data_IF_536316193822
#
_entry.id   IF_536316193822
#
_cell.length_a   1.000
_cell.length_b   1.000
_cell.length_c   1.000
_cell.angle_alpha   90.00
_cell.angle_beta   90.00
_cell.angle_gamma   90.00
#
_symmetry.space_group_name_H-M   'P 1'
#
loop_
_entity.id
_entity.type
_entity.pdbx_description
1 polymer ?
#
# COMPACT_ATOMS: atom_id res chain seq x y z
N UNK A 1 -77.39 -80.92 -3.00
CA UNK A 1 -76.16 -80.38 -2.02
C UNK A 1 -75.05 -81.07 -2.39
N UNK A 2 -73.75 -80.21 -1.99
CA UNK A 2 -73.39 -78.79 -1.94
C UNK A 2 -71.68 -79.04 -1.20
N UNK A 3 -71.10 -78.66 -1.97
CA UNK A 3 -69.79 -77.57 -1.47
C UNK A 3 -68.77 -77.41 -2.82
N UNK A 4 -69.30 -76.45 -3.19
CA UNK A 4 -67.86 -75.56 -3.99
C UNK A 4 -67.03 -75.08 -3.45
N UNK A 5 -65.81 -75.62 -3.32
CA UNK A 5 -64.75 -75.38 -2.95
C UNK A 5 -63.59 -74.15 -3.33
N UNK A 6 -64.03 -73.01 -3.15
CA UNK A 6 -63.59 -71.94 -3.57
C UNK A 6 -62.12 -71.85 -3.34
N UNK A 7 -61.35 -72.17 -4.62
CA UNK A 7 -59.77 -72.21 -4.24
C UNK A 7 -59.60 -70.43 -3.84
N UNK A 8 -59.53 -69.85 -2.39
CA UNK A 8 -58.95 -68.55 -2.50
C UNK A 8 -57.40 -68.85 -2.69
N UNK A 9 -56.90 -68.50 -3.99
CA UNK A 9 -55.42 -68.47 -3.99
C UNK A 9 -54.72 -66.99 -3.18
N UNK A 10 -54.17 -67.22 -1.76
CA UNK A 10 -53.54 -66.18 -1.15
C UNK A 10 -52.62 -65.25 -2.30
N UNK A 11 -53.19 -64.20 -2.57
CA UNK A 11 -52.43 -62.86 -2.91
C UNK A 11 -51.33 -62.64 -2.34
N UNK A 12 -51.26 -62.55 -1.00
CA UNK A 12 -50.83 -61.66 0.09
C UNK A 12 -49.15 -61.79 -0.51
N UNK A 13 -48.56 -62.48 -1.01
CA UNK A 13 -47.32 -62.97 -1.68
C UNK A 13 -46.83 -61.74 -2.59
N UNK A 14 -47.75 -61.92 -3.84
CA UNK A 14 -47.84 -61.27 -4.85
C UNK A 14 -47.87 -59.66 -4.83
N UNK A 15 -48.81 -59.40 -3.80
CA UNK A 15 -49.23 -57.76 -3.09
C UNK A 15 -47.52 -57.43 -2.22
N UNK A 16 -46.85 -57.94 -1.62
CA UNK A 16 -45.44 -57.68 -1.10
C UNK A 16 -44.74 -57.61 -1.96
N UNK A 17 -44.08 -58.43 -3.47
CA UNK A 17 -43.34 -58.76 -4.11
C UNK A 17 -43.10 -57.24 -4.67
N UNK A 18 -44.98 -56.84 -5.16
CA UNK A 18 -45.48 -55.80 -6.15
C UNK A 18 -44.71 -54.55 -5.38
N UNK A 19 -44.90 -54.77 -4.01
CA UNK A 19 -44.69 -53.41 -3.10
C UNK A 19 -43.61 -53.75 -3.01
N UNK A 20 -42.89 -54.14 -2.71
CA UNK A 20 -41.26 -54.32 -2.58
C UNK A 20 -40.60 -53.94 -3.96
N UNK A 21 -40.76 -54.33 -5.51
CA UNK A 21 -40.62 -53.91 -6.48
C UNK A 21 -40.61 -52.54 -6.45
N UNK A 22 -42.06 -51.69 -6.06
CA UNK A 22 -42.59 -50.60 -6.40
C UNK A 22 -41.73 -49.20 -5.19
N UNK A 23 -40.96 -49.98 -4.27
CA UNK A 23 -40.80 -49.27 -2.97
C UNK A 23 -39.12 -49.17 -3.43
N UNK A 24 -38.29 -50.14 -3.94
CA UNK A 24 -37.05 -50.41 -4.55
C UNK A 24 -36.56 -49.32 -5.49
N UNK A 25 -37.73 -49.28 -6.11
CA UNK A 25 -37.82 -48.18 -7.66
C UNK A 25 -38.03 -46.83 -7.24
N UNK A 26 -38.76 -46.79 -6.71
CA UNK A 26 -39.00 -45.01 -5.66
C UNK A 26 -37.71 -44.91 -4.92
N UNK A 27 -37.29 -45.98 -3.36
CA UNK A 27 -35.93 -45.39 -3.40
C UNK A 27 -34.96 -44.95 -3.82
N UNK A 28 -34.57 -45.30 -4.99
CA UNK A 28 -33.87 -45.12 -6.27
C UNK A 28 -33.92 -43.75 -6.42
N UNK A 29 -34.88 -43.35 -6.36
CA UNK A 29 -35.06 -42.07 -7.18
C UNK A 29 -34.43 -40.65 -6.03
N UNK A 30 -34.06 -41.13 -4.99
CA UNK A 30 -33.17 -40.08 -4.25
C UNK A 30 -31.98 -40.15 -4.79
N UNK A 31 -31.18 -41.04 -6.02
CA UNK A 31 -29.94 -40.69 -6.28
C UNK A 31 -29.86 -39.53 -7.31
N UNK A 32 -28.80 -39.42 -7.26
CA UNK A 32 -28.02 -37.98 -7.99
C UNK A 32 -28.21 -38.43 -10.04
N UNK A 33 -28.52 -39.70 -10.10
CA UNK A 33 -28.80 -40.17 -11.17
C UNK A 33 -30.03 -40.15 -12.21
N UNK A 34 -30.19 -39.38 -12.47
CA UNK A 34 -31.60 -39.34 -13.35
C UNK A 34 -31.68 -40.49 -14.19
N UNK A 35 -31.10 -40.20 -14.92
CA UNK A 35 -30.82 -41.30 -16.12
C UNK A 35 -31.00 -43.01 -15.37
N UNK A 36 -30.46 -43.05 -15.12
CA UNK A 36 -29.97 -45.08 -14.25
C UNK A 36 -31.29 -44.83 -13.52
N UNK A 37 -31.44 -44.15 -12.71
CA UNK A 37 -32.71 -44.11 -12.12
C UNK A 37 -34.63 -44.33 -12.96
N UNK A 38 -34.14 -43.23 -14.49
CA UNK A 38 -35.45 -44.01 -14.94
C UNK A 38 -35.25 -45.52 -16.12
N UNK A 39 -33.48 -45.83 -16.43
CA UNK A 39 -33.68 -47.14 -16.99
C UNK A 39 -34.04 -48.43 -15.98
N UNK A 40 -33.95 -48.01 -14.72
CA UNK A 40 -34.01 -48.71 -13.40
C UNK A 40 -35.87 -48.94 -13.60
N UNK A 41 -36.48 -47.45 -13.65
CA UNK A 41 -38.16 -47.66 -13.78
C UNK A 41 -39.12 -48.39 -14.58
N UNK A 42 -37.88 -48.24 -16.05
CA UNK A 42 -38.58 -48.95 -17.38
C UNK A 42 -38.23 -50.62 -16.98
N UNK A 43 -37.15 -51.04 -16.67
CA UNK A 43 -37.42 -52.50 -16.35
C UNK A 43 -38.29 -53.19 -15.01
N UNK A 44 -38.61 -52.22 -14.36
CA UNK A 44 -39.42 -52.56 -13.31
C UNK A 44 -40.53 -53.03 -13.79
N UNK A 45 -41.36 -51.77 -14.68
CA UNK A 45 -42.69 -51.85 -14.99
C UNK A 45 -42.52 -53.19 -15.95
N UNK A 46 -41.39 -53.41 -16.54
CA UNK A 46 -41.39 -54.79 -17.61
C UNK A 46 -41.25 -55.92 -16.52
N UNK A 47 -40.89 -56.04 -15.36
CA UNK A 47 -40.86 -57.30 -14.57
C UNK A 47 -42.49 -57.27 -14.17
N UNK A 48 -42.74 -56.03 -13.49
CA UNK A 48 -44.46 -56.06 -13.29
C UNK A 48 -45.12 -56.26 -14.46
N UNK A 49 -45.67 -56.09 -15.40
CA UNK A 49 -45.93 -56.92 -16.31
C UNK A 49 -46.32 -57.99 -16.42
N UNK A 50 -45.09 -58.70 -16.63
CA UNK A 50 -44.66 -59.85 -16.82
C UNK A 50 -45.22 -61.13 -15.50
N UNK A 51 -44.90 -60.43 -14.44
CA UNK A 51 -45.12 -61.24 -12.99
C UNK A 51 -46.96 -61.33 -13.13
N UNK A 52 -47.48 -60.07 -13.77
CA UNK A 52 -48.94 -59.85 -13.61
C UNK A 52 -49.45 -60.58 -14.39
N UNK A 53 -49.00 -60.77 -15.96
CA UNK A 53 -49.50 -61.92 -17.28
C UNK A 53 -49.17 -63.00 -16.54
N UNK A 54 -48.32 -63.57 -15.58
CA UNK A 54 -48.04 -64.91 -15.62
C UNK A 54 -49.42 -65.21 -14.79
N UNK A 55 -49.83 -64.03 -13.67
CA UNK A 55 -50.82 -65.13 -13.27
C UNK A 55 -52.24 -64.96 -13.49
N UNK A 56 -52.29 -64.07 -14.38
CA UNK A 56 -53.77 -63.00 -14.33
C UNK A 56 -54.25 -63.36 -15.74
N UNK A 57 -53.24 -64.07 -16.81
CA UNK A 57 -53.32 -63.79 -18.08
C UNK A 57 -53.58 -62.04 -18.80
N UNK A 58 -54.58 -62.35 -20.03
CA UNK A 58 -55.10 -61.07 -20.64
C UNK A 58 -54.89 -60.00 -19.63
N UNK A 59 -55.72 -60.36 -18.70
CA UNK A 59 -56.63 -59.32 -17.49
C UNK A 59 -55.18 -58.67 -16.61
N UNK A 60 -54.06 -59.53 -16.62
CA UNK A 60 -53.10 -59.19 -15.83
C UNK A 60 -52.28 -58.23 -16.55
N UNK A 61 -52.17 -58.24 -17.89
CA UNK A 61 -51.24 -57.91 -18.82
C UNK A 61 -51.52 -56.78 -19.13
N UNK A 62 -53.41 -56.43 -19.54
CA UNK A 62 -53.92 -55.08 -19.15
C UNK A 62 -53.24 -53.66 -17.52
N UNK A 63 -53.94 -54.67 -16.97
CA UNK A 63 -53.77 -53.63 -15.54
C UNK A 63 -52.65 -53.36 -15.31
N UNK A 64 -51.65 -54.15 -15.61
CA UNK A 64 -49.61 -54.29 -15.40
C UNK A 64 -49.45 -52.74 -16.14
N UNK A 65 -49.96 -52.80 -17.54
CA UNK A 65 -49.97 -51.63 -18.54
C UNK A 65 -49.89 -50.50 -17.77
N UNK A 66 -51.56 -50.21 -17.41
CA UNK A 66 -52.10 -49.15 -16.98
C UNK A 66 -51.01 -48.71 -15.59
N UNK A 67 -50.77 -49.78 -14.57
CA UNK A 67 -49.94 -49.19 -13.89
C UNK A 67 -48.59 -48.69 -14.22
N UNK A 68 -48.01 -49.55 -15.11
CA UNK A 68 -46.89 -48.98 -15.62
C UNK A 68 -46.48 -47.45 -15.97
N UNK A 69 -47.88 -47.27 -17.15
CA UNK A 69 -48.22 -46.03 -17.55
C UNK A 69 -47.95 -44.88 -16.40
N UNK A 70 -48.97 -45.03 -15.43
CA UNK A 70 -49.34 -44.03 -13.94
C UNK A 70 -47.87 -44.08 -13.50
N UNK A 71 -46.71 -45.20 -13.50
CA UNK A 71 -45.71 -45.32 -12.45
C UNK A 71 -44.54 -43.88 -13.53
N UNK A 72 -44.88 -44.59 -15.08
CA UNK A 72 -43.97 -43.88 -15.81
C UNK A 72 -44.09 -41.97 -15.60
N UNK A 73 -45.36 -41.75 -15.86
CA UNK A 73 -45.94 -40.86 -15.67
C UNK A 73 -45.58 -39.77 -14.29
N UNK A 74 -46.00 -40.49 -12.99
CA UNK A 74 -45.03 -40.16 -11.64
C UNK A 74 -43.88 -40.08 -11.91
N UNK A 75 -42.97 -40.90 -12.61
CA UNK A 75 -41.54 -40.28 -12.85
C UNK A 75 -41.47 -39.85 -13.56
N UNK A 76 -41.41 -39.29 -14.55
CA UNK A 76 -41.62 -38.09 -15.57
C UNK A 76 -42.21 -36.74 -15.09
N UNK A 77 -43.46 -36.94 -13.91
CA UNK A 77 -43.60 -35.77 -13.43
C UNK A 77 -42.42 -35.74 -12.22
N UNK A 78 -41.67 -36.57 -11.11
CA UNK A 78 -40.52 -36.08 -10.88
C UNK A 78 -39.27 -35.75 -11.00
N UNK A 79 -39.20 -36.11 -12.36
CA UNK A 79 -37.75 -36.10 -13.18
C UNK A 79 -38.08 -34.20 -13.77
N UNK A 80 -39.16 -34.00 -14.48
CA UNK A 80 -39.31 -32.84 -15.01
C UNK A 80 -39.83 -31.37 -13.35
N UNK A 81 -40.03 -32.09 -12.53
CA UNK A 81 -39.68 -31.09 -11.44
C UNK A 81 -38.17 -31.07 -11.21
N UNK A 82 -37.54 -29.51 -11.64
CA UNK A 82 -36.36 -29.94 -11.85
C UNK A 82 -36.08 -29.62 -10.36
N UNK A 83 -35.04 -30.21 -9.73
CA UNK A 83 -34.46 -29.37 -8.16
C UNK A 83 -35.31 -27.67 -8.46
N UNK A 84 -35.67 -27.54 -7.79
CA UNK A 84 -35.85 -25.87 -7.66
C UNK A 84 -34.41 -25.38 -7.19
N UNK A 85 -34.68 -24.67 -8.17
CA UNK A 85 -33.24 -23.55 -8.04
C UNK A 85 -33.42 -23.10 -6.38
N UNK A 86 -33.05 -23.29 -5.37
CA UNK A 86 -33.19 -22.82 -3.84
C UNK A 86 -33.04 -21.06 -4.29
N UNK A 87 -32.56 -20.88 -4.45
CA UNK A 87 -31.85 -19.75 -5.04
C UNK A 87 -33.11 -18.87 -5.75
N UNK A 88 -33.90 -19.21 -7.07
CA UNK A 88 -34.99 -18.81 -7.83
C UNK A 88 -36.28 -18.86 -6.85
N UNK A 89 -36.74 -19.53 -6.11
CA UNK A 89 -37.62 -19.83 -4.94
C UNK A 89 -37.52 -18.29 -4.14
N UNK A 90 -36.19 -17.65 -3.64
CA UNK A 90 -36.27 -16.71 -2.79
C UNK A 90 -35.83 -15.45 -3.48
N UNK A 91 -36.21 -15.30 -4.58
CA UNK A 91 -35.85 -14.20 -5.63
C UNK A 91 -37.79 -13.57 -5.80
N UNK A 92 -38.19 -12.36 -5.48
CA UNK A 92 -39.19 -11.52 -5.83
C UNK A 92 -39.73 -11.92 -7.38
N UNK A 93 -40.60 -11.53 -8.31
CA UNK A 93 -40.68 -11.36 -9.24
C UNK A 93 -40.15 -10.74 -10.25
N UNK A 94 -40.41 -9.27 -9.46
CA UNK A 94 -39.81 -7.94 -9.52
C UNK A 94 -38.55 -7.38 -9.26
N UNK A 95 -37.89 -8.64 -9.14
CA UNK A 95 -36.10 -8.39 -9.05
C UNK A 95 -35.39 -8.50 -10.05
N UNK A 96 -34.37 -7.15 -10.45
CA UNK A 96 -34.03 -7.34 -11.61
C UNK A 96 -32.83 -8.23 -11.66
N UNK A 97 -32.62 -9.27 -12.18
CA UNK A 97 -31.87 -9.85 -13.02
C UNK A 97 -30.58 -10.17 -13.87
N UNK A 98 -29.43 -10.38 -14.17
CA UNK A 98 -28.34 -10.29 -15.08
C UNK A 98 -27.31 -11.17 -14.55
N UNK A 99 -25.98 -10.73 -15.60
CA UNK A 99 -24.64 -11.46 -15.65
C UNK A 99 -23.88 -10.91 -14.93
N UNK A 100 -23.25 -11.62 -13.71
CA UNK A 100 -21.78 -10.54 -13.40
C UNK A 100 -21.07 -11.33 -14.20
N UNK A 101 -19.84 -10.04 -15.08
CA UNK A 101 -19.15 -10.79 -15.14
C UNK A 101 -17.70 -9.83 -14.85
N UNK A 102 -16.92 -10.88 -14.34
CA UNK A 102 -15.55 -10.51 -13.06
C UNK A 102 -14.32 -10.66 -14.57
N UNK A 103 -13.68 -9.26 -14.42
CA UNK A 103 -12.28 -9.07 -14.79
C UNK A 103 -11.44 -9.33 -13.73
N UNK A 104 -10.32 -9.63 -13.95
CA UNK A 104 -8.97 -9.92 -13.20
C UNK A 104 -8.19 -8.80 -13.26
N UNK A 105 -7.01 -8.09 -12.74
CA UNK A 105 -6.38 -7.28 -12.64
C UNK A 105 -5.11 -7.83 -11.87
N UNK A 106 -3.92 -8.25 -12.49
CA UNK A 106 -2.67 -8.18 -11.28
C UNK A 106 -2.32 -7.15 -10.48
N UNK A 107 -1.80 -7.15 -9.57
CA UNK A 107 -1.46 -5.62 -8.65
C UNK A 107 0.64 -5.77 -8.62
N UNK A 108 0.84 -4.75 -10.08
CA UNK A 108 2.07 -4.99 -9.79
C UNK A 108 2.58 -4.19 -8.68
N UNK A 109 2.09 -3.18 -8.87
CA UNK A 109 2.23 -2.22 -7.38
C UNK A 109 1.23 -1.34 -6.80
N UNK A 110 1.48 -1.25 -5.77
CA UNK A 110 0.18 -0.39 -4.89
C UNK A 110 1.43 0.87 -4.37
N UNK A 111 0.16 1.67 -4.50
CA UNK A 111 1.18 3.76 -3.76
C UNK A 111 0.02 4.13 -3.26
N UNK A 112 1.00 4.72 -2.02
CA UNK A 112 -0.37 5.47 -1.19
C UNK A 112 0.08 6.14 -0.36
N UNK A 113 -0.85 7.74 0.01
CA UNK A 113 -0.31 8.62 1.29
C UNK A 113 -1.51 8.83 1.83
N UNK A 114 -1.90 10.21 2.48
CA UNK A 114 -2.96 10.78 3.22
C UNK A 114 -3.78 11.19 2.60
N UNK A 115 -3.87 10.77 1.15
CA UNK A 115 -4.94 11.49 0.30
C UNK A 115 -5.45 10.48 -0.35
N UNK A 116 -4.82 8.86 -0.60
CA UNK A 116 -5.54 8.12 -1.26
C UNK A 116 -4.49 6.69 -1.49
N UNK A 117 -4.94 5.69 -2.20
CA UNK A 117 -4.24 4.73 -2.55
C UNK A 117 -4.55 4.36 -4.01
N UNK A 118 -3.24 4.22 -4.68
CA UNK A 118 -3.06 4.22 -6.09
C UNK A 118 -3.07 2.42 -6.43
N UNK A 119 -3.56 2.05 -7.09
CA UNK A 119 -2.46 0.94 -7.64
C UNK A 119 -2.65 1.58 -9.29
N UNK A 120 -1.06 0.54 -9.84
CA UNK A 120 -1.05 -0.26 -11.26
C UNK A 120 -0.65 -1.56 -11.16
N UNK A 121 -1.90 -1.88 -11.99
CA UNK A 121 -2.62 -3.28 -12.44
C UNK A 121 -2.21 -3.74 -13.83
N UNK A 122 -2.27 -5.11 -13.68
CA UNK A 122 -1.97 -5.53 -15.33
C UNK A 122 -3.03 -6.40 -15.48
N UNK A 123 -3.41 -6.21 -16.64
CA UNK A 123 -4.83 -7.21 -17.01
C UNK A 123 -4.78 -8.63 -17.53
N UNK A 124 -5.35 -9.75 -15.95
CA UNK A 124 -5.17 -11.12 -16.40
C UNK A 124 -5.99 -11.46 -17.26
N UNK A 125 -5.72 -12.53 -18.14
CA UNK A 125 -6.89 -13.17 -18.88
C UNK A 125 -7.20 -14.89 -18.07
N UNK A 126 -8.15 -14.75 -17.40
CA UNK A 126 -8.74 -16.02 -16.53
C UNK A 126 -8.88 -17.13 -17.49
N UNK A 127 -8.22 -18.15 -17.46
CA UNK A 127 -8.32 -19.92 -18.03
C UNK A 127 -8.62 -20.44 -17.22
N UNK A 128 -9.83 -21.63 -17.81
CA UNK A 128 -10.37 -22.31 -17.03
C UNK A 128 -9.29 -23.55 -16.17
N UNK A 129 -8.17 -23.64 -16.64
CA UNK A 129 -7.41 -24.57 -16.02
C UNK A 129 -6.36 -24.01 -14.57
N UNK A 130 -6.78 -22.40 -14.51
CA UNK A 130 -6.53 -21.45 -13.47
C UNK A 130 -7.34 -21.58 -12.31
N UNK A 131 -8.63 -21.89 -12.60
CA UNK A 131 -9.70 -21.81 -11.56
C UNK A 131 -9.71 -22.93 -10.37
N UNK A 132 -9.30 -22.63 -9.06
CA UNK A 132 -9.01 -23.84 -8.34
C UNK A 132 -10.14 -23.73 -7.70
N UNK A 133 -10.65 -22.46 -7.08
CA UNK A 133 -12.08 -22.51 -5.66
C UNK A 133 -12.06 -21.12 -6.00
N UNK A 134 -13.51 -20.64 -7.05
CA UNK A 134 -14.57 -19.77 -7.04
C UNK A 134 -15.59 -19.84 -6.24
N UNK A 135 -15.94 -18.94 -5.46
CA UNK A 135 -17.31 -18.83 -4.75
C UNK A 135 -17.84 -18.04 -5.02
N UNK A 136 -19.26 -17.33 -4.68
CA UNK A 136 -19.94 -16.22 -5.04
C UNK A 136 -21.15 -16.17 -4.28
N UNK A 137 -21.27 -15.78 -2.82
CA UNK A 137 -22.43 -15.77 -1.53
C UNK A 137 -22.86 -14.80 -1.82
N UNK A 138 -24.32 -14.85 -2.11
CA UNK A 138 -25.51 -13.87 -2.17
C UNK A 138 -25.44 -13.99 -0.40
N UNK A 139 -25.75 -12.66 0.19
CA UNK A 139 -25.58 -12.55 1.35
C UNK A 139 -27.22 -11.75 1.27
N UNK A 140 -27.70 -11.60 0.77
CA UNK A 140 -29.31 -11.03 0.80
C UNK A 140 -30.52 -12.44 0.68
N UNK A 141 -29.82 -13.36 -0.15
CA UNK A 141 -30.82 -14.31 -0.57
C UNK A 141 -29.94 -15.47 0.81
N UNK A 142 -28.72 -15.53 1.12
CA UNK A 142 -28.27 -16.40 1.63
C UNK A 142 -28.26 -17.92 0.88
N UNK A 143 -27.46 -17.60 -0.50
CA UNK A 143 -27.14 -18.50 -1.35
C UNK A 143 -26.13 -18.91 -1.49
N UNK A 144 -25.21 -19.49 -1.84
CA UNK A 144 -23.83 -19.75 -2.51
C UNK A 144 -24.03 -20.37 -4.04
N UNK A 145 -23.43 -19.67 -4.65
CA UNK A 145 -23.34 -20.06 -6.15
C UNK A 145 -21.93 -20.38 -6.35
N UNK A 146 -21.82 -21.35 -6.72
CA UNK A 146 -20.59 -21.98 -7.62
C UNK A 146 -20.39 -22.95 -8.61
N UNK A 147 -21.65 -22.77 -9.44
CA UNK A 147 -21.87 -22.48 -10.93
C UNK A 147 -21.35 -21.19 -11.57
N UNK A 148 -20.32 -21.29 -12.14
CA UNK A 148 -19.44 -20.30 -13.00
C UNK A 148 -19.11 -20.66 -14.52
N UNK A 149 -18.62 -19.90 -15.51
CA UNK A 149 -17.88 -20.10 -16.75
C UNK A 149 -17.32 -19.20 -16.88
N UNK A 150 -15.90 -19.76 -17.35
CA UNK A 150 -14.95 -19.10 -18.12
C UNK A 150 -15.30 -18.37 -19.69
N UNK A 151 -15.33 -17.22 -19.74
CA UNK A 151 -15.50 -16.63 -21.07
C UNK A 151 -14.93 -15.12 -21.64
N UNK A 152 -13.83 -15.51 -22.91
CA UNK A 152 -13.27 -14.19 -23.08
C UNK A 152 -11.92 -13.79 -21.92
N UNK A 153 -11.63 -14.79 -21.15
CA UNK A 153 -10.75 -14.13 -20.34
C UNK A 153 -11.63 -13.92 -18.61
N UNK A 154 -12.68 -14.05 -18.68
CA UNK A 154 -13.06 -13.52 -17.67
C UNK A 154 -14.53 -14.70 -17.06
N UNK A 155 -14.70 -14.36 -15.74
CA UNK A 155 -15.08 -15.07 -15.07
C UNK A 155 -16.55 -14.73 -14.84
N UNK A 156 -17.67 -15.73 -15.25
CA UNK A 156 -19.11 -15.15 -15.58
C UNK A 156 -19.65 -15.93 -14.58
N UNK A 157 -20.97 -15.55 -13.93
CA UNK A 157 -21.76 -15.72 -13.22
C UNK A 157 -23.21 -15.09 -14.12
N UNK A 158 -24.60 -16.37 -14.41
CA UNK A 158 -25.45 -16.02 -14.70
C UNK A 158 -26.69 -16.04 -13.79
N UNK A 159 -27.67 -15.44 -14.27
CA UNK A 159 -29.10 -15.51 -13.49
C UNK A 159 -28.59 -14.69 -12.23
N UNK A 160 -27.86 -13.47 -11.88
CA UNK A 160 -27.50 -12.99 -10.81
C UNK A 160 -28.70 -11.86 -10.34
N UNK A 161 -29.30 -11.96 -9.18
CA UNK A 161 -30.08 -10.85 -8.62
C UNK A 161 -29.38 -9.61 -8.16
N UNK A 162 -29.97 -8.22 -8.58
CA UNK A 162 -28.86 -7.23 -7.65
C UNK A 162 -28.99 -7.76 -6.39
N UNK A 163 -28.01 -7.50 -5.38
CA UNK A 163 -27.77 -7.07 -4.21
C UNK A 163 -25.99 -7.20 -3.53
N UNK A 164 -25.89 -8.00 -2.68
CA UNK A 164 -24.95 -7.90 -1.60
C UNK A 164 -24.09 -9.65 -1.58
N UNK A 165 -23.15 -9.22 -2.26
CA UNK A 165 -22.60 -10.63 -3.08
C UNK A 165 -20.64 -10.82 -1.98
N UNK A 166 -20.47 -11.53 -0.91
CA UNK A 166 -19.18 -12.15 -0.74
C UNK A 166 -18.87 -13.29 -1.67
N UNK A 167 -17.69 -12.68 -2.42
CA UNK A 167 -16.58 -13.30 -3.09
C UNK A 167 -15.53 -13.60 -2.89
N UNK A 168 -15.09 -15.22 -3.10
CA UNK A 168 -13.59 -15.71 -3.22
C UNK A 168 -13.02 -16.28 -4.44
N UNK A 169 -11.65 -15.60 -4.60
CA UNK A 169 -11.58 -16.21 -5.94
C UNK A 169 -10.39 -17.01 -5.72
N UNK A 170 -9.99 -18.29 -5.81
CA UNK A 170 -8.25 -18.79 -5.78
C UNK A 170 -8.16 -18.94 -7.02
N UNK A 171 -7.30 -18.33 -7.71
CA UNK A 171 -6.30 -18.59 -8.60
C UNK A 171 -4.89 -19.28 -8.83
N UNK A 172 -4.32 -19.91 -9.63
CA UNK A 172 -3.13 -20.66 -9.86
C UNK A 172 -1.78 -19.75 -9.81
N UNK A 173 -1.53 -19.67 -9.25
CA UNK A 173 -0.11 -18.25 -9.31
C UNK A 173 -0.92 -17.09 -8.62
N UNK A 174 -1.92 -16.78 -7.90
CA UNK A 174 -2.35 -15.77 -7.29
C UNK A 174 -2.86 -15.85 -5.81
N UNK A 175 -2.89 -15.33 -5.05
CA UNK A 175 -3.08 -15.25 -3.48
C UNK A 175 -4.52 -15.28 -3.65
N UNK A 176 -5.19 -15.99 -2.48
CA UNK A 176 -6.84 -15.71 -2.38
C UNK A 176 -7.22 -14.35 -2.08
N UNK A 177 -8.27 -14.29 -3.03
CA UNK A 177 -8.44 -13.07 -3.01
C UNK A 177 -10.21 -13.25 -2.53
N UNK A 178 -10.65 -12.50 -1.37
CA UNK A 178 -11.53 -12.66 -0.75
C UNK A 178 -11.96 -10.84 -0.32
N UNK A 179 -13.54 -10.49 -0.96
CA UNK A 179 -14.00 -8.89 -0.66
C UNK A 179 -15.96 -9.29 -1.20
N UNK A 180 -16.52 -7.80 -0.48
CA UNK A 180 -17.84 -7.79 -0.84
C UNK A 180 -17.99 -7.20 -1.90
N UNK A 181 -19.19 -7.57 -2.65
CA UNK A 181 -19.32 -6.46 -3.99
C UNK A 181 -21.03 -6.18 -4.02
N UNK A 182 -21.51 -5.07 -4.27
CA UNK A 182 -22.85 -4.29 -4.63
C UNK A 182 -22.82 -4.37 -5.84
N UNK A 183 -24.04 -5.37 -6.19
CA UNK A 183 -24.37 -5.01 -7.94
C UNK A 183 -25.64 -4.32 -7.88
N UNK A 184 -26.19 -3.55 -8.29
CA UNK A 184 -26.80 -2.02 -8.30
C UNK A 184 -27.57 -2.12 -9.65
N UNK A 185 -28.86 -2.01 -9.62
CA UNK A 185 -29.19 -1.79 -11.26
C UNK A 185 -28.98 -0.77 -12.16
N UNK A 186 -28.39 0.42 -11.63
CA UNK A 186 -27.87 1.67 -11.97
C UNK A 186 -26.54 1.62 -12.76
N UNK A 187 -25.96 0.14 -12.35
CA UNK A 187 -24.64 -0.17 -12.78
C UNK A 187 -24.70 -1.57 -13.52
N UNK A 188 -26.15 -1.91 -14.47
CA UNK A 188 -26.43 -3.02 -15.31
C UNK A 188 -26.72 -2.71 -16.36
N UNK A 189 -25.47 -2.59 -17.33
CA UNK A 189 -25.69 -2.49 -19.04
C UNK A 189 -25.79 -3.62 -19.59
N UNK A 190 -27.12 -3.60 -20.51
CA UNK A 190 -27.49 -4.48 -21.82
C UNK A 190 -27.47 -5.93 -21.18
N UNK A 191 -27.72 -6.07 -19.27
CA UNK A 191 -27.71 -6.97 -18.65
C UNK A 191 -26.91 -7.60 -18.02
N UNK A 192 -26.17 -6.93 -18.37
CA UNK A 192 -24.31 -7.02 -17.66
C UNK A 192 -23.72 -6.18 -16.60
N UNK A 193 -23.24 -6.89 -15.05
CA UNK A 193 -22.43 -6.17 -14.34
C UNK A 193 -21.03 -6.50 -15.02
N UNK A 194 -20.44 -5.80 -15.23
CA UNK A 194 -18.79 -5.86 -15.37
C UNK A 194 -18.45 -5.32 -14.04
N UNK A 195 -17.61 -5.96 -13.24
CA UNK A 195 -16.95 -5.56 -12.07
C UNK A 195 -15.42 -6.38 -12.03
N UNK A 196 -14.47 -5.14 -11.88
CA UNK A 196 -12.84 -5.72 -11.65
C UNK A 196 -12.81 -6.19 -10.33
N UNK A 197 -11.64 -7.01 -10.26
CA UNK A 197 -10.92 -7.72 -9.22
C UNK A 197 -9.92 -7.12 -8.80
N UNK A 198 -8.84 -7.06 -8.10
CA UNK A 198 -7.65 -6.73 -7.92
C UNK A 198 -6.74 -7.91 -7.07
N UNK A 199 -6.01 -9.33 -8.12
CA UNK A 199 -5.33 -9.93 -7.48
C UNK A 199 -3.58 -9.83 -7.06
N UNK A 200 -3.63 -10.27 -5.95
CA UNK A 200 -1.86 -10.82 -5.47
C UNK A 200 -1.20 -11.63 -6.12
N UNK A 201 -0.28 -11.52 -6.53
CA UNK A 201 0.37 -13.02 -6.86
C UNK A 201 0.63 -13.27 -5.63
N UNK A 202 0.90 -14.97 -5.68
CA UNK A 202 1.31 -15.64 -4.75
C UNK A 202 3.00 -15.38 -3.72
N UNK A 203 3.57 -14.46 -4.56
CA UNK A 203 4.71 -13.67 -4.17
C UNK A 203 4.26 -12.88 -2.40
N UNK A 204 5.60 -12.97 -1.85
CA UNK A 204 5.29 -11.51 -0.40
C UNK A 204 5.49 -10.66 -0.96
N UNK A 205 4.14 -9.52 -0.94
CA UNK A 205 4.54 -7.97 -0.91
C UNK A 205 4.81 -7.22 -0.01
N UNK A 206 6.10 -6.57 -0.11
CA UNK A 206 6.87 -5.56 0.71
C UNK A 206 6.41 -3.83 0.41
N UNK A 207 6.10 -3.79 1.73
CA UNK A 207 5.96 -2.22 2.21
C UNK A 207 6.71 -1.27 2.57
N UNK A 208 7.36 -0.22 1.79
CA UNK A 208 7.83 0.40 2.20
C UNK A 208 8.15 1.92 2.09
N UNK A 209 8.45 2.72 2.75
CA UNK A 209 9.12 4.12 2.68
C UNK A 209 10.22 4.94 1.91
N UNK A 210 10.64 5.62 1.34
CA UNK A 210 11.86 5.71 0.55
C UNK A 210 12.33 7.43 1.16
N UNK A 211 13.13 7.34 2.01
CA UNK A 211 14.49 8.58 2.22
C UNK A 211 15.65 8.71 1.44
N UNK A 212 15.52 10.13 0.58
CA UNK A 212 17.15 10.12 0.00
C UNK A 212 18.08 10.81 0.11
N UNK A 213 19.46 10.78 0.13
CA UNK A 213 20.11 11.43 0.59
C UNK A 213 21.22 11.52 -0.38
N UNK A 214 22.17 12.78 -0.07
CA UNK A 214 23.31 12.92 -1.13
C UNK A 214 24.52 11.57 -1.27
N UNK A 215 25.71 12.15 -1.50
CA UNK A 215 26.85 10.81 -1.07
C UNK A 215 27.80 11.21 0.25
N UNK A 216 27.04 12.09 1.30
CA UNK A 216 28.12 12.52 1.98
C UNK A 216 26.99 11.87 3.59
N UNK A 217 25.78 11.91 3.36
CA UNK A 217 24.52 10.90 4.19
C UNK A 217 23.75 12.01 4.16
N UNK A 218 23.81 13.30 3.43
CA UNK A 218 23.01 14.47 4.13
C UNK A 218 21.41 14.50 3.24
N UNK A 219 20.07 14.75 3.74
CA UNK A 219 18.81 14.80 3.44
C UNK A 219 18.75 15.56 2.45
N UNK A 220 18.39 15.10 1.13
CA UNK A 220 17.95 15.62 -0.14
C UNK A 220 15.84 16.13 0.07
N UNK A 221 16.50 17.14 0.52
CA UNK A 221 15.08 18.06 0.09
C UNK A 221 14.48 18.72 -0.78
N UNK A 222 13.53 18.66 -1.14
CA UNK A 222 12.11 18.91 -2.33
C UNK A 222 13.18 18.76 -3.80
N UNK A 223 13.44 17.74 -3.79
CA UNK A 223 14.16 17.27 -4.79
C UNK A 223 12.83 16.36 -5.77
N UNK A 224 13.15 16.59 -7.19
CA UNK A 224 12.44 15.93 -8.12
C UNK A 224 13.21 14.41 -8.43
N UNK A 225 12.19 13.12 -8.11
CA UNK A 225 12.10 11.53 -8.25
C UNK A 225 11.20 11.26 -9.01
N UNK A 226 11.92 10.30 -9.80
CA UNK A 226 10.71 8.91 -10.40
C UNK A 226 11.14 7.91 -10.31
N UNK A 227 10.02 6.43 -9.80
CA UNK A 227 10.02 5.87 -9.60
C UNK A 227 9.66 4.67 -10.31
N UNK A 228 10.40 3.57 -10.76
CA UNK A 228 10.10 3.24 -12.02
C UNK A 228 9.92 1.31 -11.60
N UNK A 229 9.24 0.19 -12.04
CA UNK A 229 9.68 -1.04 -11.93
C UNK A 229 10.29 -1.50 -13.01
N UNK A 230 11.59 -1.82 -12.88
CA UNK A 230 12.23 -2.70 -13.99
C UNK A 230 12.12 -3.78 -14.64
N UNK A 231 12.24 -3.80 -15.64
CA UNK A 231 11.59 -4.92 -16.48
C UNK A 231 9.74 -4.64 -16.94
N UNK A 232 9.42 -3.02 -16.67
CA UNK A 232 7.74 -2.72 -16.83
C UNK A 232 7.89 -1.35 -17.43
N UNK A 233 6.52 -0.96 -18.37
CA UNK A 233 6.69 0.37 -18.59
C UNK A 233 5.77 1.30 -17.02
N UNK A 234 6.28 0.84 -15.92
CA UNK A 234 5.53 1.32 -15.08
C UNK A 234 6.12 2.16 -14.55
N UNK A 235 5.71 3.67 -14.11
CA UNK A 235 6.82 4.71 -13.72
C UNK A 235 5.97 5.62 -12.82
N UNK A 236 6.13 6.29 -11.76
CA UNK A 236 5.54 6.98 -10.97
C UNK A 236 6.56 8.27 -11.38
N UNK A 237 5.42 9.37 -12.11
CA UNK A 237 6.93 10.72 -11.99
C UNK A 237 6.77 11.85 -11.15
N UNK A 238 7.74 12.64 -11.34
CA UNK A 238 7.25 13.71 -10.61
C UNK A 238 7.08 13.84 -9.21
N UNK A 239 7.86 13.02 -8.43
CA UNK A 239 7.74 12.72 -6.98
C UNK A 239 8.69 13.82 -6.64
N UNK A 240 8.14 14.64 -5.65
CA UNK A 240 8.94 15.66 -4.42
C UNK A 240 9.47 15.34 -3.13
N UNK A 241 10.44 15.30 -2.94
CA UNK A 241 10.79 14.64 -1.33
C UNK A 241 10.45 15.83 -0.58
N UNK A 242 10.00 15.52 0.63
CA UNK A 242 10.00 16.48 2.22
C UNK A 242 10.94 16.63 2.77
N UNK A 243 11.11 17.80 3.07
CA UNK A 243 12.04 18.37 4.58
C UNK A 243 12.78 17.35 5.04
N UNK A 244 12.10 15.96 5.52
CA UNK A 244 13.16 15.12 5.27
C UNK A 244 13.79 14.20 4.67
N UNK A 245 13.30 14.40 3.22
CA UNK A 245 14.01 14.00 1.96
C UNK A 245 13.32 12.17 2.24
N UNK A 246 11.81 13.00 2.21
CA UNK A 246 11.28 11.55 2.08
C UNK A 246 9.93 11.64 1.16
N UNK A 247 9.73 10.56 0.32
CA UNK A 247 9.20 10.50 -0.90
C UNK A 247 7.83 10.18 -0.42
N UNK A 248 6.42 10.96 -0.91
CA UNK A 248 5.54 11.52 -0.55
C UNK A 248 4.47 10.05 -0.26
N UNK A 249 4.90 8.80 -1.04
CA UNK A 249 4.15 7.73 -1.06
C UNK A 249 4.34 6.38 -0.34
N UNK A 250 3.91 5.59 0.44
CA UNK A 250 4.14 4.33 0.66
C UNK A 250 4.26 3.35 -0.14
N UNK A 251 5.33 2.75 -0.55
CA UNK A 251 5.16 1.74 -1.63
C UNK A 251 5.26 0.44 -1.06
N UNK A 252 4.18 -0.49 -1.90
CA UNK A 252 3.90 -2.30 -2.22
C UNK A 252 4.58 -2.66 -3.03
N UNK A 253 5.22 -3.59 -3.52
CA UNK A 253 5.43 -4.11 -4.36
C UNK A 253 5.56 -5.78 -3.81
N UNK A 254 5.57 -6.40 -5.35
CA UNK A 254 6.15 -7.97 -5.27
C UNK A 254 7.61 -8.31 -4.49
N UNK A 255 7.51 -8.89 -4.04
CA UNK A 255 9.36 -9.20 -3.13
C UNK A 255 10.38 -9.85 -4.80
N UNK A 256 9.65 -10.08 -5.59
CA UNK A 256 10.65 -11.15 -6.26
C UNK A 256 10.96 -9.45 -7.39
N UNK A 257 10.19 -8.26 -7.63
CA UNK A 257 10.53 -7.27 -8.57
C UNK A 257 11.50 -6.72 -8.01
N UNK A 258 12.26 -5.88 -9.02
CA UNK A 258 13.44 -4.59 -8.99
C UNK A 258 12.56 -3.71 -9.10
N UNK A 259 13.27 -2.61 -8.49
CA UNK A 259 12.72 -1.08 -9.37
C UNK A 259 13.79 -0.15 -8.95
N UNK A 260 14.13 0.64 -9.40
CA UNK A 260 14.78 1.96 -9.68
C UNK A 260 13.87 3.34 -9.19
N UNK A 261 15.17 4.30 -8.59
CA UNK A 261 14.56 5.27 -8.01
C UNK A 261 15.45 6.24 -8.71
N UNK A 262 15.00 7.61 -9.68
CA UNK A 262 16.02 8.20 -10.59
C UNK A 262 15.64 9.46 -9.64
N UNK A 263 16.72 10.61 -9.48
CA UNK A 263 17.28 11.51 -8.74
C UNK A 263 17.64 12.51 -9.62
N UNK A 264 16.53 13.83 -9.85
CA UNK A 264 17.07 14.57 -11.07
C UNK A 264 17.76 16.21 -9.97
N UNK A 265 18.77 15.74 -10.29
CA UNK A 265 19.61 16.95 -9.35
C UNK A 265 20.67 17.94 -10.14
N UNK A 266 20.82 18.97 -9.89
CA UNK A 266 21.67 19.85 -11.13
C UNK A 266 22.15 19.76 -12.61
N UNK A 267 20.95 19.08 -12.80
CA UNK A 267 20.48 19.04 -14.29
C UNK A 267 21.40 17.55 -14.53
N UNK A 268 21.49 16.76 -13.96
CA UNK A 268 22.12 15.30 -13.91
C UNK A 268 20.44 14.63 -13.24
N UNK A 269 21.06 13.44 -13.88
CA UNK A 269 20.05 12.23 -13.37
C UNK A 269 20.49 11.33 -12.94
N UNK A 270 20.52 10.70 -11.30
CA UNK A 270 21.42 9.85 -10.63
C UNK A 270 20.24 8.39 -10.70
N UNK A 271 20.48 7.37 -10.66
CA UNK A 271 20.08 6.36 -10.86
C UNK A 271 20.27 4.93 -9.76
N UNK A 272 19.58 4.98 -8.71
CA UNK A 272 19.83 3.80 -8.04
C UNK A 272 18.66 2.24 -8.04
N UNK A 273 19.06 0.79 -7.99
CA UNK A 273 18.30 0.20 -8.48
C UNK A 273 18.36 -0.99 -7.36
N UNK A 274 17.04 -1.23 -6.89
CA UNK A 274 17.27 -2.38 -5.56
C UNK A 274 16.06 -3.55 -5.81
N UNK A 275 16.22 -4.64 -5.33
CA UNK A 275 15.27 -6.18 -5.56
C UNK A 275 14.31 -5.65 -3.99
N UNK A 276 12.85 -5.51 -4.10
CA UNK A 276 11.96 -5.42 -3.12
C UNK A 276 12.62 -6.55 -1.74
N UNK A 277 12.65 -7.82 -2.13
CA UNK A 277 13.11 -8.43 -0.96
C UNK A 277 14.30 -7.88 -0.23
N UNK A 278 14.83 -7.28 -0.37
CA UNK A 278 16.27 -6.78 0.27
C UNK A 278 16.09 -5.42 0.93
N UNK A 279 15.13 -4.34 0.70
CA UNK A 279 14.76 -3.24 1.36
C UNK A 279 14.28 -3.08 2.49
N UNK A 280 14.88 -2.49 3.34
CA UNK A 280 14.27 -2.08 4.73
C UNK A 280 12.96 -1.05 4.99
N UNK A 281 12.50 -0.94 5.60
CA UNK A 281 10.87 0.41 6.00
C UNK A 281 11.51 1.05 7.07
N UNK A 282 11.77 2.01 6.77
CA UNK A 282 12.27 3.20 5.36
C UNK A 282 13.33 2.65 4.64
N UNK A 283 13.58 2.53 3.30
CA UNK A 283 14.81 2.64 2.69
C UNK A 283 15.19 3.91 2.94
N UNK A 284 16.18 3.54 3.08
CA UNK A 284 17.44 5.11 2.75
C UNK A 284 18.39 4.39 1.34
N UNK A 285 18.10 5.80 0.24
CA UNK A 285 18.79 5.86 -1.10
C UNK A 285 20.30 6.43 -1.09
N UNK A 286 20.74 6.45 -0.61
CA UNK A 286 22.11 7.20 -0.73
C UNK A 286 22.74 7.72 -2.01
N UNK A 287 22.36 8.31 -3.22
CA UNK A 287 22.67 8.31 -4.35
C UNK A 287 24.57 9.05 -4.26
N UNK A 288 25.02 8.86 -5.15
CA UNK A 288 26.34 9.17 -5.92
C UNK A 288 26.44 11.29 -6.28
N UNK A 289 25.52 11.74 -5.96
CA UNK A 289 25.63 13.21 -5.81
C UNK A 289 26.40 13.47 -5.49
N UNK A 290 27.01 15.04 -6.02
CA UNK A 290 28.18 16.15 -5.77
C UNK A 290 27.71 16.46 -4.71
N UNK A 291 28.40 16.69 -3.05
CA UNK A 291 28.05 16.97 -1.72
C UNK A 291 27.37 18.18 -2.58
N UNK A 292 25.90 18.80 -1.67
CA UNK A 292 25.71 20.50 -2.12
C UNK A 292 26.53 21.12 -1.72
N UNK A 293 27.33 21.65 -2.46
CA UNK A 293 28.29 22.81 -2.40
C UNK A 293 28.00 23.53 -1.20
N UNK A 294 28.77 23.76 0.19
CA UNK A 294 27.86 24.50 1.54
C UNK A 294 28.85 25.88 0.57
N UNK A 295 28.02 26.92 1.18
CA UNK A 295 28.15 28.29 1.09
C UNK A 295 29.65 28.58 1.33
N UNK A 296 30.58 29.14 0.12
CA UNK A 296 31.81 29.28 0.84
C UNK A 296 31.99 30.27 1.52
N UNK A 297 32.11 30.56 2.81
CA UNK A 297 32.43 31.29 3.52
C UNK A 297 33.92 31.52 3.90
N UNK A 298 34.15 33.10 3.95
CA UNK A 298 35.68 33.46 4.04
C UNK A 298 35.63 33.92 5.08
N UNK A 299 36.94 33.74 5.95
CA UNK A 299 37.35 34.30 7.60
C UNK A 299 38.36 34.88 7.28
N UNK A 300 38.73 36.35 7.79
CA UNK A 300 40.00 36.82 8.02
C UNK A 300 40.34 37.42 10.34
N UNK A 301 41.28 37.08 10.44
CA UNK A 301 41.22 38.08 11.52
C UNK A 301 42.22 38.46 11.80
N UNK A 302 42.62 39.24 13.01
CA UNK A 302 43.68 39.69 13.92
C UNK A 302 43.64 39.58 15.52
N UNK A 303 44.80 39.42 16.12
CA UNK A 303 46.36 39.52 14.92
C UNK A 303 46.30 38.19 14.23
N UNK A 304 46.24 38.22 13.20
CA UNK A 304 47.20 37.61 12.35
C UNK A 304 48.50 36.01 12.43
N UNK A 305 48.19 35.73 13.49
CA UNK A 305 49.19 35.09 14.29
C UNK A 305 49.21 33.48 13.90
N UNK A 306 50.44 32.73 14.53
CA UNK A 306 50.26 31.14 14.70
C UNK A 306 49.49 30.32 16.31
N UNK A 307 49.41 31.05 16.60
CA UNK A 307 48.98 30.71 18.36
C UNK A 307 46.86 31.32 17.93
N UNK A 308 46.65 32.16 17.20
CA UNK A 308 45.02 32.35 17.09
C UNK A 308 44.57 31.94 16.12
N UNK A 309 43.84 31.14 16.38
CA UNK A 309 42.33 30.66 15.34
C UNK A 309 41.37 31.02 15.45
N UNK A 310 41.10 30.66 14.23
CA UNK A 310 39.10 30.83 14.02
C UNK A 310 38.72 29.62 13.23
N UNK A 311 37.75 28.90 13.48
CA UNK A 311 37.25 28.06 13.24
C UNK A 311 35.83 27.99 13.08
N UNK A 312 35.50 27.29 11.49
CA UNK A 312 33.79 27.31 11.18
C UNK A 312 33.45 26.28 10.99
N UNK A 313 33.42 25.29 11.76
CA UNK A 313 32.28 23.76 11.92
C UNK A 313 31.46 24.60 11.83
N UNK A 314 30.72 23.53 10.99
CA UNK A 314 28.69 23.48 11.07
C UNK A 314 28.26 22.82 12.57
N UNK A 315 27.64 24.44 12.54
CA UNK A 315 26.47 24.14 14.01
C UNK A 315 25.95 22.79 13.88
N UNK A 316 26.07 21.43 14.62
CA UNK A 316 25.75 19.93 14.58
C UNK A 316 24.29 20.28 15.75
N UNK A 317 22.93 20.05 14.74
CA UNK A 317 21.79 20.43 15.09
C UNK A 317 21.49 19.10 16.46
N UNK A 318 22.20 18.26 16.39
CA UNK A 318 22.20 17.20 17.69
C UNK A 318 23.26 17.12 18.39
N UNK A 319 24.32 17.78 18.32
CA UNK A 319 25.15 17.57 19.74
C UNK A 319 25.69 18.60 19.63
N UNK A 320 25.44 19.67 19.12
CA UNK A 320 26.01 21.35 19.89
C UNK A 320 24.52 21.76 20.53
N UNK A 321 24.60 22.73 21.50
CA UNK A 321 23.82 23.02 22.21
C UNK A 321 24.04 24.65 22.65
N UNK A 322 22.85 25.57 22.60
CA UNK A 322 23.24 26.76 23.17
C UNK A 322 23.42 26.63 24.54
N UNK A 323 24.32 28.09 24.86
CA UNK A 323 24.21 28.34 26.76
C UNK A 323 22.76 27.81 26.84
N UNK A 324 21.81 28.08 26.42
CA UNK A 324 20.06 28.42 27.05
C UNK A 324 19.36 27.50 27.12
N UNK A 325 20.37 25.90 26.49
CA UNK A 325 20.06 24.81 27.09
C UNK A 325 18.72 23.92 25.61
N UNK A 326 19.22 24.89 24.61
CA UNK A 326 18.26 24.61 23.70
C UNK A 326 19.34 24.14 22.31
N UNK A 327 18.28 23.65 21.38
CA UNK A 327 19.11 23.19 20.29
C UNK A 327 18.49 23.88 19.00
N UNK A 328 19.20 24.36 18.20
CA UNK A 328 19.04 25.01 16.79
C UNK A 328 19.31 24.32 15.93
N UNK A 329 18.33 25.17 14.93
CA UNK A 329 17.97 24.32 13.66
C UNK A 329 19.43 24.01 11.85
N UNK A 330 20.53 24.17 13.03
CA UNK A 330 21.79 24.24 12.82
C UNK A 330 22.04 25.63 11.77
N UNK A 331 23.27 25.62 11.19
CA UNK A 331 24.13 26.96 10.77
C UNK A 331 25.37 26.80 11.03
N UNK A 332 26.36 28.18 11.12
CA UNK A 332 27.76 27.80 11.44
C UNK A 332 28.09 27.99 12.64
N UNK A 333 29.35 27.32 13.34
CA UNK A 333 29.58 27.54 14.07
C UNK A 333 31.17 28.05 14.33
N UNK A 334 31.47 29.19 15.54
CA UNK A 334 32.60 29.80 15.18
C UNK A 334 33.11 29.94 16.56
N UNK A 335 34.37 29.31 16.23
CA UNK A 335 35.28 29.16 17.48
C UNK A 335 36.61 29.93 17.23
N UNK A 336 36.87 30.68 18.42
CA UNK A 336 38.14 31.59 18.26
C UNK A 336 38.54 31.29 19.31
N UNK A 337 39.49 30.97 19.08
CA UNK A 337 40.65 30.44 20.15
C UNK A 337 42.49 31.14 19.98
N UNK A 338 43.29 31.34 21.55
CA UNK A 338 44.55 31.45 20.97
C UNK A 338 44.94 30.51 21.78
N UNK A 339 46.26 29.79 21.22
CA UNK A 339 46.75 28.47 21.39
C UNK A 339 47.28 28.37 22.87
N UNK A 340 47.47 29.14 23.67
CA UNK A 340 48.60 29.40 24.99
C UNK A 340 47.69 29.54 26.05
N UNK A 341 46.71 30.28 25.54
CA UNK A 341 45.24 30.93 26.41
C UNK A 341 44.52 29.22 26.59
N UNK A 342 44.14 28.42 25.63
CA UNK A 342 43.33 27.51 25.92
C UNK A 342 44.03 26.30 26.27
N UNK A 343 45.31 26.44 26.55
CA UNK A 343 45.76 25.49 27.41
C UNK A 343 46.26 25.91 28.40
N UNK A 344 45.67 26.94 29.18
CA UNK A 344 45.71 27.67 30.70
C UNK A 344 46.76 28.93 31.33
N UNK A 345 47.13 29.31 30.26
CA UNK A 345 48.21 30.55 30.59
C UNK A 345 47.05 31.81 31.25
N UNK A 346 47.80 32.35 32.36
CA UNK A 346 46.37 33.34 32.52
C UNK A 346 46.92 35.10 31.84
N UNK A 347 46.28 34.47 30.46
CA UNK A 347 47.23 35.73 29.72
C UNK A 347 45.22 36.17 29.21
N UNK A 348 45.30 36.68 28.11
CA UNK A 348 44.20 37.51 27.77
C UNK A 348 44.24 38.07 26.55
N UNK A 349 43.75 37.60 25.35
CA UNK A 349 43.60 38.38 24.15
C UNK A 349 42.70 39.17 23.40
N UNK A 350 43.08 40.02 22.51
CA UNK A 350 41.61 40.66 21.82
C UNK A 350 42.07 39.86 20.35
N UNK A 351 41.21 39.45 19.63
CA UNK A 351 40.66 38.57 18.48
C UNK A 351 39.76 39.31 17.36
N UNK A 352 39.80 39.52 16.45
CA UNK A 352 38.59 40.36 15.69
C UNK A 352 39.09 39.79 14.54
N UNK A 353 37.48 38.92 14.58
CA UNK A 353 37.39 37.90 13.43
C UNK A 353 36.15 38.69 12.25
N UNK A 354 36.57 38.28 11.01
CA UNK A 354 35.87 38.90 10.20
C UNK A 354 35.62 37.79 8.95
N UNK A 355 33.93 37.31 8.86
CA UNK A 355 33.28 36.13 8.48
C UNK A 355 33.01 36.89 7.27
N UNK A 356 33.41 36.62 5.89
CA UNK A 356 32.30 37.20 4.88
C UNK A 356 31.43 36.39 4.20
N UNK A 357 30.04 36.32 4.29
CA UNK A 357 29.29 34.95 3.89
C UNK A 357 28.78 35.89 2.28
N UNK A 358 29.04 35.14 1.16
CA UNK A 358 28.46 35.24 -0.28
C UNK A 358 26.91 35.79 -0.28
N UNK A 359 26.47 36.56 -0.65
CA UNK A 359 24.84 36.87 -1.24
C UNK A 359 24.80 36.76 -3.09
N UNK A 360 24.52 35.20 -3.00
CA UNK A 360 23.69 35.27 -4.67
C UNK A 360 22.82 36.07 -4.43
N UNK A 361 23.16 36.88 -6.08
CA UNK A 361 22.10 37.77 -6.09
C UNK A 361 20.74 37.29 -7.18
N UNK A 362 20.24 36.24 -7.11
CA UNK A 362 19.20 35.79 -7.09
C UNK A 362 18.38 35.21 -6.41
N UNK A 363 18.17 35.95 -4.99
CA UNK A 363 17.11 35.73 -4.36
C UNK A 363 15.66 36.48 -4.52
N UNK A 364 14.52 36.15 -3.84
CA UNK A 364 13.42 36.77 -4.72
C UNK A 364 12.87 36.92 -2.79
N UNK A 365 13.91 36.58 -1.84
CA UNK A 365 13.90 37.43 -0.39
C UNK A 365 15.09 38.10 0.15
N UNK A 366 14.86 39.63 0.25
CA UNK A 366 16.17 39.98 0.94
C UNK A 366 16.72 39.99 2.09
N UNK A 367 15.97 39.57 3.11
CA UNK A 367 16.17 39.35 4.68
C UNK A 367 16.44 37.93 4.98
N UNK A 368 18.21 38.39 5.68
CA UNK A 368 18.68 37.10 6.44
C UNK A 368 18.45 37.60 7.57
N UNK A 369 18.20 36.26 8.38
CA UNK A 369 17.52 35.86 9.70
C UNK A 369 17.87 35.09 10.43
N UNK A 370 18.33 34.91 11.50
CA UNK A 370 18.46 33.93 12.79
C UNK A 370 19.24 34.44 14.18
N UNK A 371 19.45 33.52 14.82
CA UNK A 371 20.20 34.15 15.94
C UNK A 371 21.95 33.57 16.48
N UNK A 372 21.72 34.62 17.27
CA UNK A 372 23.07 34.22 17.54
C UNK A 372 23.50 33.81 18.93
N UNK A 373 23.80 32.57 19.36
CA UNK A 373 23.50 31.95 20.07
C UNK A 373 24.93 31.65 20.88
N UNK A 374 25.53 32.10 22.03
CA UNK A 374 26.88 31.50 22.52
C UNK A 374 26.71 29.89 22.65
N UNK A 375 27.94 28.90 22.82
CA UNK A 375 28.03 27.98 22.82
C UNK A 375 27.84 27.13 23.87
N UNK A 376 27.27 25.81 24.77
CA UNK A 376 27.05 25.78 25.93
C UNK A 376 28.79 25.59 26.37
N UNK A 377 30.00 25.84 26.00
CA UNK A 377 31.20 25.14 26.60
C UNK A 377 31.83 26.87 27.16
N UNK A 378 30.81 28.01 26.85
CA UNK A 378 30.73 29.41 26.88
C UNK A 378 30.22 29.11 28.57
N UNK A 379 29.22 28.87 29.03
CA UNK A 379 28.72 28.80 30.57
C UNK A 379 29.87 28.78 31.68
N UNK A 380 29.93 29.81 32.10
CA UNK A 380 30.57 30.50 33.22
C UNK A 380 31.96 31.00 32.42
N UNK A 381 32.48 31.02 31.65
CA UNK A 381 34.20 31.60 30.82
C UNK A 381 34.26 32.69 31.40
N UNK A 382 35.13 33.53 30.96
CA UNK A 382 35.25 34.91 30.89
C UNK A 382 35.65 35.57 29.77
N UNK A 383 35.57 35.17 28.74
CA UNK A 383 35.70 35.37 27.55
C UNK A 383 34.24 35.77 27.37
N UNK A 384 34.78 37.49 26.53
CA UNK A 384 33.86 38.18 25.95
C UNK A 384 33.53 38.60 24.49
N UNK A 385 33.11 39.02 24.14
CA UNK A 385 32.67 39.66 22.37
C UNK A 385 31.78 40.34 22.06
N UNK A 386 31.99 40.93 21.40
CA UNK A 386 30.74 41.67 20.49
C UNK A 386 30.43 41.30 18.97
N UNK A 387 29.39 40.68 18.52
CA UNK A 387 29.33 40.61 17.48
C UNK A 387 28.49 41.43 16.65
N UNK A 388 28.69 41.82 15.27
CA UNK A 388 27.91 42.45 14.48
C UNK A 388 27.93 41.78 13.12
N UNK A 389 26.54 42.38 12.65
CA UNK A 389 26.68 42.42 10.71
C UNK A 389 27.02 43.79 10.37
N UNK A 390 27.63 43.48 9.33
CA UNK A 390 28.07 44.72 8.12
C UNK A 390 27.41 44.26 6.86
N UNK A 391 26.54 45.44 6.43
CA UNK A 391 26.65 45.42 5.01
C UNK A 391 26.88 46.60 4.25
N UNK A 392 27.09 46.33 2.87
CA UNK A 392 28.22 47.21 2.44
C UNK A 392 29.25 47.82 3.34
N UNK A 393 29.46 47.64 4.44
CA UNK A 393 30.56 47.86 5.45
C UNK A 393 30.18 48.63 6.24
N UNK A 394 28.54 48.62 6.56
CA UNK A 394 27.78 49.65 7.14
C UNK A 394 27.48 48.16 8.48
N UNK A 395 27.44 48.91 9.68
CA UNK A 395 27.01 48.19 10.85
C UNK A 395 25.29 48.36 11.02
N UNK A 396 24.96 47.22 10.86
CA UNK A 396 23.34 47.18 10.86
C UNK A 396 22.55 46.48 11.61
N UNK A 397 23.61 45.72 12.40
CA UNK A 397 22.78 44.47 13.89
C UNK A 397 24.48 44.78 14.62
N UNK A 398 24.16 44.33 15.59
CA UNK A 398 24.67 44.12 17.24
C UNK A 398 24.71 43.35 17.97
N UNK A 399 25.18 42.43 18.85
CA UNK A 399 24.60 41.84 19.89
C UNK A 399 24.70 42.76 21.31
N UNK A 400 25.54 43.63 20.91
CA UNK A 400 26.46 44.56 22.42
C UNK A 400 27.53 43.20 22.79
N UNK A 401 28.03 43.48 24.19
CA UNK A 401 28.78 42.87 24.78
C UNK A 401 28.24 41.65 25.39
N UNK A 402 28.40 40.14 25.13
CA UNK A 402 27.96 38.93 25.30
C UNK A 402 29.15 38.30 26.34
N UNK A 403 29.11 37.05 26.93
CA UNK A 403 29.73 36.10 27.35
C UNK A 403 29.08 35.04 28.40
N UNK A 404 30.32 34.53 28.59
CA UNK A 404 29.56 33.25 29.86
C UNK A 404 28.57 33.36 31.05
N UNK A 405 28.00 34.51 30.77
CA UNK A 405 27.00 35.22 31.60
C UNK A 405 25.49 35.60 30.63
N UNK A 406 25.47 35.56 29.33
CA UNK A 406 24.74 36.20 28.59
C UNK A 406 23.94 34.78 27.78
N UNK A 407 22.63 34.38 29.16
CA UNK A 407 22.11 33.24 28.67
C UNK A 407 21.17 32.98 27.58
N UNK A 408 20.42 34.15 27.17
CA UNK A 408 19.58 34.08 25.59
C UNK A 408 20.67 33.81 24.75
N UNK A 409 19.90 33.53 23.71
CA UNK A 409 20.45 33.21 22.68
C UNK A 409 19.74 35.26 22.18
N UNK A 410 20.19 35.39 21.04
CA UNK A 410 19.84 37.21 20.11
C UNK A 410 19.61 37.13 18.91
N UNK A 411 18.36 36.79 18.52
CA UNK A 411 17.50 37.04 17.40
C UNK A 411 18.19 38.34 16.29
N UNK A 412 18.66 37.95 15.22
CA UNK A 412 18.91 38.96 14.14
C UNK A 412 18.08 39.05 12.75
N UNK A 413 17.25 39.92 12.27
CA UNK A 413 16.42 40.02 11.24
C UNK A 413 16.92 41.28 10.36
N UNK A 414 17.93 41.02 9.55
CA UNK A 414 18.51 42.22 8.47
C UNK A 414 18.36 41.88 6.89
N UNK A 415 18.35 43.23 6.57
CA UNK A 415 17.55 43.56 5.28
C UNK A 415 19.15 43.65 4.26
N UNK A 416 19.89 42.98 3.36
CA UNK A 416 20.80 42.97 2.18
C UNK A 416 20.57 43.92 1.61
N UNK A 417 19.15 43.88 1.13
CA UNK A 417 19.09 44.25 -0.34
C UNK A 417 19.84 43.83 -1.21
N UNK A 418 20.28 44.87 -2.49
CA UNK A 418 21.19 44.85 -3.52
C UNK A 418 22.54 44.20 -3.30
N UNK A 419 22.89 43.73 -1.66
CA UNK A 419 24.37 43.65 -1.35
C UNK A 419 24.82 42.44 -2.04
N UNK A 420 26.40 42.53 -2.37
CA UNK A 420 27.05 40.82 -2.83
C UNK A 420 27.26 39.88 -1.99
N UNK A 421 27.28 40.63 -0.76
CA UNK A 421 27.89 40.16 0.67
C UNK A 421 27.56 40.57 1.62
N UNK A 422 27.38 39.57 2.67
CA UNK A 422 27.29 40.10 4.10
C UNK A 422 28.44 39.73 5.49
N UNK A 423 28.63 40.59 5.91
CA UNK A 423 29.94 40.33 7.11
C UNK A 423 29.33 40.15 8.61
N UNK A 424 29.96 38.81 8.81
CA UNK A 424 29.66 38.62 10.49
C UNK A 424 31.08 39.21 11.02
N UNK A 425 31.26 40.06 12.17
CA UNK A 425 32.39 40.82 12.65
C UNK A 425 32.54 40.46 13.82
N UNK A 426 33.33 40.06 14.48
CA UNK A 426 33.32 39.81 16.01
C UNK A 426 34.80 40.03 16.68
N UNK A 427 34.63 41.32 17.63
CA UNK A 427 35.61 42.06 18.42
C UNK A 427 35.62 40.87 19.92
N UNK A 428 36.44 39.26 19.92
CA UNK A 428 36.40 38.84 20.75
C UNK A 428 37.69 39.13 22.29
N UNK A 429 37.34 39.46 23.50
CA UNK A 429 38.23 39.23 24.33
C UNK A 429 38.06 37.98 24.87
N UNK A 430 39.50 37.39 24.60
CA UNK A 430 39.72 35.96 25.18
C UNK A 430 40.31 35.55 26.51
N UNK A 431 39.32 35.44 27.66
CA UNK A 431 40.06 35.05 28.94
C UNK A 431 39.96 33.92 29.48
N UNK A 432 41.34 33.01 29.72
CA UNK A 432 41.22 31.76 30.44
C UNK A 432 40.65 30.62 29.47
N UNK A 433 39.64 30.98 28.52
CA UNK A 433 39.12 29.96 27.30
C UNK A 433 38.73 30.53 26.12
N UNK A 434 38.50 29.87 25.10
CA UNK A 434 38.08 30.56 23.97
C UNK A 434 36.62 30.88 23.97
N UNK A 435 36.31 31.69 22.83
CA UNK A 435 34.86 32.63 22.34
C UNK A 435 34.55 31.66 21.52
N UNK A 436 33.64 31.40 21.75
CA UNK A 436 32.18 30.02 20.86
C UNK A 436 30.98 30.44 20.42
N UNK A 437 30.44 30.80 19.76
CA UNK A 437 29.13 31.23 19.24
C UNK A 437 28.45 30.37 18.02
N UNK A 438 27.03 30.38 18.02
CA UNK A 438 26.70 29.91 16.86
C UNK A 438 26.06 31.11 16.31
N UNK A 439 25.82 30.74 14.90
CA UNK A 439 24.67 32.16 13.91
C UNK A 439 24.12 31.39 13.28
N UNK A 440 22.86 31.23 13.65
CA UNK A 440 21.98 29.60 13.71
C UNK A 440 20.69 29.77 13.02
N UNK A 441 19.96 28.92 12.77
CA UNK A 441 18.28 29.21 12.54
C UNK A 441 17.06 28.75 13.71
N UNK A 442 16.62 29.43 14.15
CA UNK A 442 15.33 28.99 15.48
C UNK A 442 14.86 27.67 14.38
N UNK A 443 14.55 26.44 15.30
CA UNK A 443 14.20 25.09 14.79
C UNK A 443 12.97 25.12 14.89
#
# INVERSE_FOLDING_TARGET
>A
MGKSQKNRRNYVPLCLDVFALVMTTFGSILTRHKVIALLIGIVTCIILIALLAKEFGVVGTLTGILVSILLMVLMVVQVYKAPSDEFVDKITEDTKIGTLKLCAEELIMGYYNSNGNNNITSAVKIDKDMCENIVLKSVDYDVVLEEYKVQDGNVVFSNIPIGTYDIRIQLAGFSLYSGTMKLKESELEENIWNKTITLQSDNDYKEFQVIITDSEGEILKEKKCDFSVLNTDYIVKDLVSDEEGKLPYTFILPSNLEFQVELYYDKETYCEEYLASDVNNPLKIQFSTPPKEKIPVSETHQPNDVATIVSLPEWNTDEDMGIDGKRYGGGIKVSISDMFISMGANGSKDVISRITVPLDGNYDETIFRGVFVLDQSMYGVESTGVISILINNEQVFTTGEIGGNTLNAIPFEVDFGDADSLIILTEAHLSGSDFVYGFVSEK
#
